data_IF_525891035260
#
_entry.id   IF_525891035260
#
_cell.length_a   1.000
_cell.length_b   1.000
_cell.length_c   1.000
_cell.angle_alpha   90.00
_cell.angle_beta   90.00
_cell.angle_gamma   90.00
#
_symmetry.space_group_name_H-M   'P 1'
#
loop_
_entity.id
_entity.type
_entity.pdbx_description
1 polymer ?
#
# COMPACT_ATOMS: atom_id res chain seq x y z
N UNK A 1 -26.31 11.62 50.34
CA UNK A 1 -24.67 11.02 50.42
C UNK A 1 -24.14 10.82 49.28
N UNK A 2 -23.55 12.12 49.67
CA UNK A 2 -22.54 12.75 48.99
C UNK A 2 -21.71 11.98 48.27
N UNK A 3 -21.42 10.82 47.00
CA UNK A 3 -20.03 10.33 46.88
C UNK A 3 -18.83 11.61 45.95
N UNK A 4 -18.57 11.70 46.65
CA UNK A 4 -17.22 12.35 46.69
C UNK A 4 -16.26 11.77 46.05
N UNK A 5 -16.44 12.24 44.39
CA UNK A 5 -14.92 11.23 43.51
C UNK A 5 -13.88 11.90 44.06
N UNK A 6 -12.84 11.10 44.28
CA UNK A 6 -11.44 11.41 44.39
C UNK A 6 -10.69 12.39 43.23
N UNK A 7 -10.17 13.46 43.39
CA UNK A 7 -9.53 14.16 41.62
C UNK A 7 -8.34 12.71 41.55
N UNK A 8 -8.35 12.24 40.25
CA UNK A 8 -7.52 11.60 39.11
C UNK A 8 -6.19 12.10 39.41
N UNK A 9 -5.37 11.49 39.92
CA UNK A 9 -4.05 11.93 40.25
C UNK A 9 -3.27 12.35 38.81
N UNK A 10 -2.87 14.01 38.42
CA UNK A 10 -2.43 14.25 37.06
C UNK A 10 -1.24 12.94 36.69
N UNK A 11 -1.70 12.50 35.68
CA UNK A 11 -0.96 11.90 34.86
C UNK A 11 0.14 12.58 34.13
N UNK A 12 1.81 12.45 34.77
CA UNK A 12 3.10 12.93 34.92
C UNK A 12 2.79 12.81 33.16
N UNK A 13 2.78 14.16 32.56
CA UNK A 13 3.06 13.93 31.22
C UNK A 13 5.04 14.56 31.26
N UNK A 14 5.41 13.27 30.96
CA UNK A 14 6.61 13.37 30.45
C UNK A 14 6.53 13.69 29.10
N UNK A 15 6.74 14.31 28.71
CA UNK A 15 6.37 15.32 27.51
C UNK A 15 7.88 14.68 26.49
N UNK A 16 8.28 13.58 25.62
CA UNK A 16 9.50 13.30 24.97
C UNK A 16 8.96 14.19 23.94
N UNK A 17 10.11 15.20 24.15
CA UNK A 17 10.21 16.46 22.92
C UNK A 17 10.98 15.45 21.71
N UNK A 18 10.85 16.01 20.59
CA UNK A 18 11.55 15.39 19.34
C UNK A 18 12.47 16.31 19.27
N UNK A 19 13.97 15.96 19.16
CA UNK A 19 15.40 16.59 19.46
C UNK A 19 16.28 16.29 18.44
N UNK A 20 15.76 15.42 17.52
CA UNK A 20 16.90 15.52 15.84
C UNK A 20 15.80 14.55 15.14
N UNK A 21 16.00 14.80 14.04
CA UNK A 21 15.35 14.40 12.85
C UNK A 21 16.27 13.82 11.58
N UNK A 22 16.75 12.75 11.19
CA UNK A 22 17.50 12.56 10.41
C UNK A 22 17.08 12.18 9.15
N UNK A 23 17.43 12.09 7.91
CA UNK A 23 17.20 11.04 6.81
C UNK A 23 18.45 10.78 5.99
N UNK A 24 18.63 9.11 5.41
CA UNK A 24 19.45 8.88 4.59
C UNK A 24 19.17 7.87 3.54
N UNK A 25 19.50 8.09 2.32
CA UNK A 25 19.38 7.28 1.36
C UNK A 25 20.16 6.00 1.79
N UNK A 26 19.95 4.84 0.88
CA UNK A 26 20.29 3.50 1.12
C UNK A 26 19.96 2.55 0.22
N UNK A 27 21.07 2.53 -1.08
CA UNK A 27 21.00 1.20 -2.25
C UNK A 27 21.00 0.01 -1.96
N UNK A 28 19.58 -0.28 -1.89
CA UNK A 28 20.22 -1.89 -2.25
C UNK A 28 19.66 -2.15 -3.38
N UNK A 29 20.66 -3.73 -3.51
CA UNK A 29 20.50 -4.32 -5.06
C UNK A 29 19.52 -5.53 -4.98
N UNK A 30 18.54 -5.54 -6.01
CA UNK A 30 17.37 -6.62 -5.84
C UNK A 30 17.91 -7.71 -5.51
N UNK A 31 17.59 -9.21 -5.55
CA UNK A 31 18.33 -10.25 -5.48
C UNK A 31 18.32 -10.82 -6.56
N UNK A 32 17.32 -10.26 -7.89
CA UNK A 32 17.32 -10.90 -9.32
C UNK A 32 16.85 -9.49 -10.05
N UNK A 33 17.04 -9.31 -11.31
CA UNK A 33 16.23 -8.46 -11.65
C UNK A 33 14.73 -8.28 -12.07
N UNK A 34 13.88 -6.76 -11.51
CA UNK A 34 12.44 -7.35 -11.53
C UNK A 34 11.76 -6.53 -12.75
N UNK A 35 11.07 -7.36 -13.51
CA UNK A 35 10.89 -6.61 -14.63
C UNK A 35 9.12 -5.97 -14.22
N UNK A 36 9.09 -4.52 -14.45
CA UNK A 36 7.70 -3.66 -14.09
C UNK A 36 7.07 -3.61 -15.72
N UNK A 37 5.97 -3.14 -15.65
CA UNK A 37 5.49 -2.85 -17.21
C UNK A 37 6.10 -1.66 -17.82
N UNK A 38 6.62 -0.55 -17.38
CA UNK A 38 7.19 0.19 -17.88
C UNK A 38 9.30 0.50 -17.59
N UNK A 39 9.20 -0.59 -16.79
CA UNK A 39 11.32 -0.75 -16.23
C UNK A 39 11.60 -1.95 -15.73
N UNK A 40 13.02 -1.98 -15.71
CA UNK A 40 13.28 -3.04 -15.25
C UNK A 40 13.86 -2.53 -13.85
N UNK A 41 14.11 -3.34 -12.44
CA UNK A 41 14.69 -2.78 -11.56
C UNK A 41 15.67 -3.39 -11.31
N UNK A 42 17.13 -2.93 -11.04
CA UNK A 42 18.36 -4.12 -10.29
C UNK A 42 18.23 -3.09 -8.94
N UNK A 43 18.11 -2.48 -8.43
CA UNK A 43 18.45 -1.98 -7.32
C UNK A 43 17.02 -1.16 -7.07
N UNK A 44 16.83 -0.60 -5.54
CA UNK A 44 15.86 0.03 -4.90
C UNK A 44 16.69 0.36 -3.92
N UNK A 45 16.52 2.14 -3.72
CA UNK A 45 16.99 3.19 -2.52
C UNK A 45 15.50 3.20 -1.82
N UNK A 46 15.99 3.14 -0.50
CA UNK A 46 15.01 3.21 0.66
C UNK A 46 15.29 5.06 1.02
N UNK A 47 14.76 5.51 1.56
CA UNK A 47 14.97 6.65 2.41
C UNK A 47 14.18 6.46 3.72
N UNK A 48 15.32 6.47 4.71
CA UNK A 48 15.11 5.87 5.95
C UNK A 48 14.95 7.50 6.45
N UNK A 49 14.22 7.36 7.56
CA UNK A 49 14.45 8.44 8.59
C UNK A 49 14.40 8.21 9.88
N UNK A 50 15.07 8.54 10.95
CA UNK A 50 15.48 8.37 12.38
C UNK A 50 15.20 9.55 13.16
N UNK A 51 14.15 9.29 14.12
CA UNK A 51 13.59 10.74 15.25
C UNK A 51 14.07 10.18 16.25
N UNK A 52 15.20 11.03 16.79
CA UNK A 52 15.54 11.21 18.72
C UNK A 52 15.00 11.72 19.69
N UNK A 53 14.37 10.95 20.39
CA UNK A 53 13.62 12.43 21.53
C UNK A 53 14.30 12.15 22.73
N UNK A 54 13.50 13.27 23.76
CA UNK A 54 14.52 13.42 25.00
C UNK A 54 14.99 12.49 26.01
N UNK A 55 14.09 11.72 26.25
CA UNK A 55 13.62 10.28 26.83
C UNK A 55 14.77 9.30 26.19
N UNK A 56 15.65 9.52 25.17
CA UNK A 56 16.52 8.11 24.36
C UNK A 56 16.04 7.48 23.92
N UNK A 57 14.47 7.99 23.15
CA UNK A 57 13.92 6.95 22.32
C UNK A 57 14.26 7.03 21.56
N UNK A 58 14.26 6.56 20.13
CA UNK A 58 14.41 6.38 18.88
C UNK A 58 13.64 5.52 18.09
N UNK A 59 12.98 6.39 17.06
CA UNK A 59 12.04 5.84 15.93
C UNK A 59 12.89 6.09 14.54
N UNK A 60 11.85 4.89 14.04
CA UNK A 60 12.71 4.33 12.40
C UNK A 60 11.39 4.63 11.48
N UNK A 61 11.71 5.11 10.62
CA UNK A 61 10.42 4.62 9.43
C UNK A 61 10.76 4.84 8.07
N UNK A 62 10.32 4.82 7.06
CA UNK A 62 11.08 4.17 5.87
C UNK A 62 9.67 4.31 4.59
N UNK A 63 10.67 5.11 3.71
CA UNK A 63 10.03 5.34 2.27
C UNK A 63 10.73 5.11 1.14
N UNK A 64 10.01 4.11 0.36
CA UNK A 64 10.20 4.09 -0.91
C UNK A 64 9.72 3.97 -2.15
N UNK A 65 9.29 3.87 -2.98
CA UNK A 65 8.88 3.77 -4.13
C UNK A 65 9.49 2.70 -5.12
N UNK A 66 8.84 1.95 -5.93
CA UNK A 66 9.21 0.51 -7.36
C UNK A 66 9.68 1.40 -8.19
N UNK A 67 10.58 1.22 -8.68
CA UNK A 67 10.91 1.70 -9.73
C UNK A 67 11.60 3.40 -9.99
N UNK A 68 11.92 3.88 -8.51
CA UNK A 68 11.77 5.68 -8.95
C UNK A 68 10.84 6.31 -8.77
N UNK A 69 10.35 7.13 -9.79
CA UNK A 69 9.22 7.75 -10.52
C UNK A 69 7.88 6.62 -11.40
N UNK A 70 8.30 5.64 -11.55
CA UNK A 70 8.07 4.78 -12.50
C UNK A 70 6.27 4.32 -11.60
N UNK A 71 6.26 4.25 -10.20
CA UNK A 71 5.15 4.06 -10.02
C UNK A 71 4.53 4.60 -8.47
N UNK A 72 5.02 6.10 -8.33
CA UNK A 72 4.97 7.07 -7.55
C UNK A 72 5.37 8.27 -7.82
N UNK A 73 4.59 9.06 -7.03
CA UNK A 73 4.54 10.62 -7.13
C UNK A 73 5.55 10.96 -6.95
N UNK A 74 6.64 10.86 -6.11
CA UNK A 74 7.80 10.80 -5.06
C UNK A 74 8.91 9.96 -5.51
N UNK A 75 10.00 10.75 -5.50
CA UNK A 75 11.43 9.54 -5.46
C UNK A 75 11.66 10.01 -4.12
N UNK A 76 12.86 8.86 -3.58
CA UNK A 76 13.28 8.64 -2.32
C UNK A 76 14.52 10.37 -2.09
N UNK A 77 14.85 10.52 -3.44
CA UNK A 77 15.49 12.15 -2.71
C UNK A 77 14.67 13.14 -2.60
N UNK A 78 13.46 13.21 -3.39
CA UNK A 78 12.46 14.14 -3.35
C UNK A 78 11.86 13.68 -1.90
N UNK A 79 11.30 12.57 -1.22
CA UNK A 79 11.15 12.66 0.09
C UNK A 79 12.11 12.99 1.02
N UNK A 80 13.67 12.99 0.75
CA UNK A 80 14.84 13.11 2.06
C UNK A 80 14.29 14.66 1.79
N UNK A 81 14.57 15.19 0.74
CA UNK A 81 14.74 16.82 0.78
C UNK A 81 13.06 17.52 1.00
N UNK A 82 12.04 16.86 1.05
CA UNK A 82 10.87 17.62 1.73
C UNK A 82 11.03 17.33 3.07
N UNK A 83 11.81 16.06 3.70
CA UNK A 83 11.29 15.99 5.42
C UNK A 83 12.13 16.70 5.37
N UNK A 84 13.66 16.71 5.26
CA UNK A 84 14.86 17.58 6.04
C UNK A 84 14.81 19.60 5.97
N UNK A 85 13.58 19.53 4.51
CA UNK A 85 13.57 20.95 4.54
C UNK A 85 12.01 21.76 5.26
N UNK A 86 11.22 20.55 5.15
CA UNK A 86 10.10 21.28 5.07
C UNK A 86 9.30 20.59 6.65
N UNK A 87 9.37 19.28 6.69
CA UNK A 87 8.87 18.46 7.91
C UNK A 87 9.53 18.72 9.42
N UNK A 88 11.08 18.30 9.26
CA UNK A 88 11.78 18.42 10.27
C UNK A 88 11.77 19.47 11.09
N UNK A 89 11.48 20.72 10.31
CA UNK A 89 11.52 22.01 11.18
C UNK A 89 9.90 22.09 12.09
N UNK A 90 9.19 21.46 10.98
CA UNK A 90 7.87 21.24 11.95
C UNK A 90 7.44 20.48 13.22
N UNK A 91 8.75 19.59 13.22
CA UNK A 91 8.37 18.65 14.22
C UNK A 91 10.24 18.91 15.46
N UNK A 92 10.74 19.61 15.00
CA UNK A 92 11.78 19.68 16.50
C UNK A 92 10.86 20.20 17.69
N UNK A 93 11.11 20.18 18.56
CA UNK A 93 11.05 20.61 20.25
C UNK A 93 9.24 20.49 20.07
N UNK A 94 8.50 19.71 19.25
CA UNK A 94 7.48 19.49 19.57
C UNK A 94 7.26 17.69 20.37
N UNK A 95 5.96 17.36 21.09
CA UNK A 95 5.84 16.39 22.05
C UNK A 95 5.83 14.96 20.53
N UNK A 96 6.47 14.07 20.98
CA UNK A 96 6.58 13.09 20.20
C UNK A 96 5.30 12.11 20.23
N UNK A 97 4.43 11.81 21.46
CA UNK A 97 3.46 11.20 22.06
C UNK A 97 2.23 11.17 21.03
N UNK A 98 2.22 12.47 20.61
CA UNK A 98 0.79 13.50 20.19
C UNK A 98 0.98 13.25 18.66
N UNK A 99 1.31 11.56 18.16
CA UNK A 99 1.65 11.59 17.64
C UNK A 99 0.70 12.15 15.53
N UNK A 100 -1.03 11.89 16.31
CA UNK A 100 -1.85 12.44 15.03
C UNK A 100 -2.19 14.02 14.90
N UNK A 101 -1.81 14.79 16.35
CA UNK A 101 -1.93 16.09 16.25
C UNK A 101 -0.85 16.42 15.32
N UNK A 102 0.71 16.01 15.64
CA UNK A 102 1.99 16.60 14.56
C UNK A 102 1.58 16.16 13.30
N UNK A 103 1.11 14.61 13.16
CA UNK A 103 0.81 14.82 11.55
C UNK A 103 -0.08 15.41 11.06
N UNK A 104 -1.39 15.95 11.71
CA UNK A 104 -2.44 16.52 11.26
C UNK A 104 -1.68 17.87 10.92
N UNK A 105 -0.69 18.48 11.39
CA UNK A 105 -0.03 20.02 11.76
C UNK A 105 0.40 19.96 10.18
N UNK A 106 1.38 18.84 10.15
CA UNK A 106 2.28 18.44 8.89
C UNK A 106 1.53 18.31 7.71
N UNK A 107 0.56 17.89 7.77
CA UNK A 107 -0.73 17.77 6.69
C UNK A 107 -0.86 18.92 6.13
N UNK A 108 -1.46 19.60 7.08
CA UNK A 108 -1.19 21.10 6.88
C UNK A 108 -0.65 22.16 6.35
N UNK A 109 0.67 22.22 6.68
CA UNK A 109 1.82 23.20 6.00
C UNK A 109 1.96 22.71 5.24
N UNK A 110 2.57 20.84 4.77
CA UNK A 110 3.08 20.67 3.65
C UNK A 110 2.00 19.73 2.79
N UNK A 111 1.43 20.07 2.02
CA UNK A 111 0.97 19.59 0.51
C UNK A 111 1.43 18.40 -0.08
N UNK A 112 0.69 17.78 -0.04
CA UNK A 112 0.86 16.17 -1.07
C UNK A 112 1.81 15.45 -0.19
N UNK A 113 3.01 15.16 -0.96
CA UNK A 113 4.34 14.41 0.13
C UNK A 113 3.73 12.83 0.89
N UNK A 114 2.77 12.12 0.36
CA UNK A 114 2.22 11.14 1.25
C UNK A 114 3.46 10.31 1.40
N UNK A 115 3.80 9.58 0.85
CA UNK A 115 5.22 9.17 1.23
C UNK A 115 6.45 9.38 1.94
N UNK A 116 6.83 10.74 2.29
CA UNK A 116 7.40 11.15 3.07
C UNK A 116 6.53 11.31 4.31
N UNK A 117 5.11 11.45 4.19
CA UNK A 117 4.65 12.03 5.68
C UNK A 117 4.51 10.18 6.12
N UNK A 118 4.49 9.09 5.28
CA UNK A 118 4.15 8.06 6.30
C UNK A 118 5.45 7.30 6.31
N UNK A 119 6.67 7.62 6.30
CA UNK A 119 8.19 7.25 6.76
C UNK A 119 7.91 7.83 8.00
N UNK A 120 7.72 9.55 7.95
CA UNK A 120 7.62 10.08 9.58
C UNK A 120 6.61 9.83 10.45
N UNK A 121 5.52 9.22 10.01
CA UNK A 121 4.36 8.97 10.47
C UNK A 121 4.69 7.34 11.48
N UNK A 122 5.35 6.31 10.31
CA UNK A 122 5.59 5.60 10.79
C UNK A 122 7.37 5.00 11.93
N UNK A 123 8.07 6.14 11.46
CA UNK A 123 8.94 6.60 12.71
C UNK A 123 8.74 7.20 14.21
N UNK A 124 7.13 7.76 14.13
CA UNK A 124 6.75 8.05 15.16
C UNK A 124 5.90 7.34 16.52
N UNK A 125 5.00 6.79 15.28
CA UNK A 125 4.35 5.07 15.60
C UNK A 125 5.77 4.02 16.61
N UNK A 126 6.51 3.55 15.61
CA UNK A 126 7.55 2.57 16.28
C UNK A 126 8.14 3.60 17.61
N UNK A 127 8.79 4.70 17.69
CA UNK A 127 9.51 5.31 19.03
C UNK A 127 8.37 5.35 19.72
N UNK A 128 7.02 5.44 19.92
CA UNK A 128 5.93 5.48 20.48
C UNK A 128 5.50 3.70 20.82
N UNK A 129 5.56 2.94 20.21
CA UNK A 129 5.45 1.83 20.38
C UNK A 129 6.68 1.18 21.17
N UNK A 130 8.41 1.80 21.14
CA UNK A 130 9.36 1.12 21.95
C UNK A 130 8.73 2.16 23.42
N UNK A 131 8.34 3.26 23.30
CA UNK A 131 7.70 3.76 24.78
C UNK A 131 7.10 2.85 25.54
N UNK A 132 6.10 2.80 24.77
CA UNK A 132 5.28 1.97 25.90
C UNK A 132 4.94 0.27 25.59
N UNK A 133 6.54 -0.16 25.02
CA UNK A 133 6.61 -1.85 24.71
C UNK A 133 5.64 -2.80 24.44
N UNK A 134 5.11 -1.72 23.24
CA UNK A 134 3.65 -2.33 22.69
C UNK A 134 4.11 -2.06 21.10
N UNK A 135 4.29 -3.31 20.48
CA UNK A 135 3.69 -3.20 18.68
C UNK A 135 2.41 -2.44 18.67
N UNK A 136 2.98 -2.02 16.87
CA UNK A 136 2.75 -0.57 16.23
C UNK A 136 0.77 -1.24 16.17
N UNK A 137 0.42 -2.73 16.04
CA UNK A 137 -0.43 -3.25 16.07
C UNK A 137 -1.24 -2.93 17.22
N UNK A 138 -0.80 -3.02 18.12
CA UNK A 138 -1.60 -2.69 19.56
C UNK A 138 -1.97 -1.02 19.61
N UNK A 139 -0.92 -0.51 19.20
CA UNK A 139 -1.16 1.20 19.52
C UNK A 139 -2.42 1.61 18.58
N UNK A 140 -2.87 0.90 17.17
CA UNK A 140 -3.89 1.06 16.39
C UNK A 140 -4.84 0.34 16.60
N UNK A 141 -5.22 -0.51 18.02
CA UNK A 141 -6.63 -1.11 18.39
C UNK A 141 -6.27 -2.66 18.13
N UNK A 142 -5.27 -3.13 17.79
CA UNK A 142 -5.08 -4.50 18.24
C UNK A 142 -4.92 -5.53 16.66
N UNK A 143 -4.71 -6.82 16.63
CA UNK A 143 -4.40 -7.45 15.21
C UNK A 143 -6.01 -8.17 15.16
N UNK A 144 -6.57 -7.98 14.30
CA UNK A 144 -7.38 -8.56 13.75
C UNK A 144 -7.15 -9.93 13.31
N UNK A 145 -6.14 -10.39 12.71
CA UNK A 145 -5.65 -11.65 11.77
C UNK A 145 -3.91 -11.78 11.83
N UNK A 146 -3.94 -13.17 12.07
CA UNK A 146 -2.73 -13.77 12.74
C UNK A 146 -1.72 -13.90 11.24
N UNK A 147 -2.65 -14.21 10.04
CA UNK A 147 -2.27 -14.61 9.05
C UNK A 147 -3.27 -14.17 7.90
N UNK A 148 -1.99 -14.17 6.70
CA UNK A 148 -2.47 -13.29 5.42
C UNK A 148 -1.98 -14.07 4.29
N UNK A 149 -3.41 -14.80 3.68
CA UNK A 149 -2.49 -15.69 2.10
C UNK A 149 -1.97 -14.24 1.10
N UNK A 150 -0.41 -15.01 0.72
CA UNK A 150 -0.04 -13.85 -0.25
C UNK A 150 0.08 -14.47 -1.17
N UNK A 151 -0.26 -13.33 -2.36
CA UNK A 151 -0.13 -13.30 -3.72
C UNK A 151 1.95 -13.65 -4.67
N UNK A 152 1.68 -14.80 -5.11
CA UNK A 152 2.81 -14.29 -5.84
C UNK A 152 2.88 -13.91 -7.46
N UNK A 153 3.62 -12.90 -7.56
CA UNK A 153 3.80 -12.54 -8.89
C UNK A 153 4.42 -13.44 -9.97
N UNK A 154 4.05 -13.50 -10.49
CA UNK A 154 4.64 -14.03 -12.19
C UNK A 154 5.00 -12.59 -13.52
N UNK A 155 5.78 -12.61 -13.14
CA UNK A 155 6.66 -11.35 -14.19
C UNK A 155 7.51 -11.45 -15.59
N UNK A 156 7.49 -12.76 -15.57
CA UNK A 156 8.90 -13.01 -16.85
C UNK A 156 8.05 -12.76 -17.87
N UNK A 157 6.86 -12.30 -18.36
CA UNK A 157 6.35 -12.80 -19.53
C UNK A 157 6.01 -13.65 -20.54
N UNK A 158 6.71 -14.67 -19.79
CA UNK A 158 6.98 -15.70 -20.56
C UNK A 158 5.77 -16.90 -20.36
N UNK A 159 4.85 -17.59 -20.87
CA UNK A 159 3.98 -18.36 -20.28
C UNK A 159 4.38 -19.71 -20.21
N UNK A 160 5.43 -19.87 -20.18
CA UNK A 160 5.90 -21.39 -20.11
C UNK A 160 6.83 -21.17 -18.89
N UNK A 161 7.43 -20.13 -18.78
CA UNK A 161 8.58 -19.79 -17.57
C UNK A 161 7.76 -19.30 -16.45
N UNK A 162 6.31 -18.61 -16.70
CA UNK A 162 5.66 -18.31 -15.84
C UNK A 162 4.42 -19.69 -14.87
N UNK A 163 4.11 -20.82 -15.98
CA UNK A 163 3.64 -21.81 -15.29
C UNK A 163 4.52 -22.84 -15.02
N UNK A 164 6.06 -22.56 -15.14
CA UNK A 164 6.81 -23.41 -14.25
C UNK A 164 7.16 -22.76 -12.93
N UNK A 165 7.37 -21.34 -12.95
CA UNK A 165 7.48 -20.89 -11.73
C UNK A 165 6.11 -21.58 -10.96
N UNK A 166 5.22 -21.23 -11.10
CA UNK A 166 3.87 -21.39 -10.17
C UNK A 166 3.78 -22.66 -10.00
N UNK A 167 4.30 -24.36 -10.85
CA UNK A 167 4.24 -25.08 -10.34
C UNK A 167 5.18 -25.74 -9.32
N UNK A 168 6.07 -24.68 -9.60
CA UNK A 168 6.94 -24.99 -7.89
C UNK A 168 6.68 -24.40 -6.91
N UNK A 169 5.99 -22.96 -6.62
CA UNK A 169 5.48 -22.59 -5.90
C UNK A 169 4.11 -23.61 -5.16
N UNK A 170 3.45 -24.11 -6.16
CA UNK A 170 2.60 -25.12 -5.81
C UNK A 170 3.26 -26.62 -5.00
N UNK A 171 3.83 -26.92 -5.73
CA UNK A 171 4.95 -28.16 -4.94
C UNK A 171 5.63 -27.76 -3.87
N UNK A 172 6.63 -26.66 -3.81
CA UNK A 172 7.02 -26.42 -2.19
C UNK A 172 5.85 -25.85 -0.89
N UNK A 173 4.44 -25.81 -1.78
CA UNK A 173 3.59 -25.44 -0.87
C UNK A 173 3.43 -24.05 0.10
N UNK A 174 4.45 -23.24 -1.07
CA UNK A 174 4.72 -22.11 -0.46
C UNK A 174 3.36 -20.99 -0.95
N UNK A 175 2.64 -21.12 -2.22
CA UNK A 175 1.95 -20.25 -2.48
C UNK A 175 1.04 -20.88 -3.70
N UNK A 176 -0.40 -20.44 -3.33
CA UNK A 176 -1.66 -21.15 -4.41
C UNK A 176 -2.19 -20.03 -5.07
N UNK A 177 -1.93 -18.16 -4.79
CA UNK A 177 -2.63 -17.28 -5.59
C UNK A 177 -0.98 -16.47 -6.35
N UNK A 178 -1.46 -16.81 -7.83
CA UNK A 178 -0.82 -15.82 -8.40
C UNK A 178 -1.25 -14.75 -9.08
N UNK A 179 -0.18 -13.72 -9.25
CA UNK A 179 -0.28 -12.12 -9.91
C UNK A 179 0.00 -12.23 -10.95
N UNK A 180 -0.52 -11.62 -11.88
CA UNK A 180 0.04 -11.83 -13.73
C UNK A 180 -0.07 -10.21 -13.65
N UNK A 181 0.82 -9.59 -14.40
CA UNK A 181 1.16 -8.37 -14.88
C UNK A 181 0.90 -8.63 -16.12
N UNK A 182 0.32 -7.78 -16.37
CA UNK A 182 -0.34 -7.60 -18.07
C UNK A 182 -1.01 -5.94 -18.50
N UNK A 183 -0.80 -5.81 -20.10
CA UNK A 183 -0.88 -4.47 -20.35
C UNK A 183 0.41 -3.83 -20.96
N UNK A 184 1.03 -4.08 -21.38
CA UNK A 184 2.13 -4.39 -21.64
C UNK A 184 1.97 -4.87 -23.42
N UNK A 185 1.32 -6.66 -23.62
CA UNK A 185 1.11 -6.85 -24.85
C UNK A 185 -0.38 -6.31 -25.85
N UNK A 186 -0.39 -7.14 -26.59
CA UNK A 186 -2.24 -6.78 -27.01
C UNK A 186 -3.20 -7.66 -26.06
N UNK A 187 -4.08 -7.04 -26.23
CA UNK A 187 -5.08 -7.30 -25.22
C UNK A 187 -5.37 -8.89 -25.52
N UNK A 188 -5.51 -9.24 -26.86
CA UNK A 188 -5.61 -10.88 -27.13
C UNK A 188 -4.62 -11.82 -26.25
N UNK A 189 -2.99 -11.60 -26.81
CA UNK A 189 -1.87 -11.91 -26.33
C UNK A 189 -2.01 -11.99 -24.66
N UNK A 190 -2.49 -10.77 -24.30
CA UNK A 190 -2.45 -10.85 -22.16
C UNK A 190 -3.53 -11.93 -21.98
N UNK A 191 -4.27 -12.16 -22.52
CA UNK A 191 -5.50 -13.08 -22.37
C UNK A 191 -5.33 -14.14 -22.94
N UNK A 192 -4.57 -14.37 -23.61
CA UNK A 192 -3.77 -15.45 -24.27
C UNK A 192 -2.92 -16.10 -22.67
N UNK A 193 -2.49 -15.12 -22.67
CA UNK A 193 -0.81 -15.64 -21.67
C UNK A 193 -2.10 -16.64 -20.30
N UNK A 194 -2.78 -15.35 -19.73
CA UNK A 194 -3.61 -15.25 -18.56
C UNK A 194 -4.31 -16.91 -18.71
N UNK A 195 -5.05 -16.87 -20.12
CA UNK A 195 -6.07 -18.17 -20.04
C UNK A 195 -5.10 -19.42 -19.77
N UNK A 196 -3.65 -19.68 -20.62
CA UNK A 196 -2.92 -20.76 -20.46
C UNK A 196 -2.42 -20.82 -19.38
N UNK A 197 -2.47 -19.78 -18.23
CA UNK A 197 -1.58 -20.11 -16.74
C UNK A 197 -2.66 -20.91 -16.40
N UNK A 198 -4.26 -20.36 -16.15
CA UNK A 198 -4.85 -20.54 -15.62
C UNK A 198 -5.30 -21.93 -16.15
N UNK A 199 -5.47 -22.22 -17.04
CA UNK A 199 -5.80 -23.63 -17.61
C UNK A 199 -5.11 -24.69 -17.23
N UNK A 200 -3.57 -24.46 -17.40
CA UNK A 200 -2.44 -25.53 -16.72
C UNK A 200 -2.51 -25.67 -14.76
N UNK A 201 -2.88 -24.61 -14.27
CA UNK A 201 -2.97 -24.85 -12.94
C UNK A 201 -4.14 -25.28 -12.47
N UNK A 202 -5.03 -24.74 -13.34
CA UNK A 202 -6.95 -25.64 -12.88
C UNK A 202 -6.97 -25.01 -11.01
N UNK A 203 -8.13 -26.27 -10.64
CA UNK A 203 -8.14 -25.73 -8.83
C UNK A 203 -7.38 -25.47 -8.07
N UNK A 204 -5.76 -26.05 -8.61
CA UNK A 204 -4.26 -25.75 -7.91
C UNK A 204 -4.39 -24.37 -7.63
N UNK A 205 -4.72 -23.42 -8.28
CA UNK A 205 -3.92 -21.85 -8.21
C UNK A 205 -5.01 -21.09 -8.13
N UNK A 206 -5.77 -19.95 -7.83
CA UNK A 206 -5.80 -18.63 -7.99
C UNK A 206 -5.17 -17.55 -8.74
N UNK A 207 -6.13 -17.44 -10.25
CA UNK A 207 -4.74 -16.55 -11.19
C UNK A 207 -5.44 -14.89 -10.53
N UNK A 208 -4.56 -14.28 -10.66
CA UNK A 208 -5.13 -12.73 -10.17
C UNK A 208 -4.02 -11.68 -11.41
N UNK A 209 -5.03 -10.36 -11.90
CA UNK A 209 -4.17 -9.87 -13.14
C UNK A 209 -3.95 -8.53 -12.90
N UNK A 210 -2.93 -7.93 -13.12
CA UNK A 210 -2.48 -6.46 -12.65
C UNK A 210 -2.41 -5.68 -14.25
N UNK A 211 -3.17 -4.65 -14.22
CA UNK A 211 -2.83 -4.31 -15.64
C UNK A 211 -2.19 -3.19 -15.73
N UNK A 212 -2.45 -2.17 -14.45
CA UNK A 212 -1.68 -0.95 -13.95
C UNK A 212 -2.31 0.34 -15.07
N UNK A 213 -3.90 0.42 -15.13
CA UNK A 213 -4.10 1.67 -16.09
C UNK A 213 -3.63 1.56 -17.48
N UNK A 214 -3.78 0.39 -17.90
CA UNK A 214 -3.24 0.16 -19.04
C UNK A 214 -4.12 0.16 -21.00
N UNK A 215 -5.30 -0.20 -20.03
CA UNK A 215 -6.74 -0.03 -20.78
C UNK A 215 -7.48 1.02 -21.24
N UNK A 216 -7.77 1.27 -22.11
CA UNK A 216 -8.81 2.08 -22.36
C UNK A 216 -10.45 1.69 -21.70
N UNK A 217 -11.79 2.78 -21.72
CA UNK A 217 -12.14 1.93 -21.44
C UNK A 217 -13.08 0.93 -22.22
N UNK A 218 -13.18 0.99 -23.83
CA UNK A 218 -13.77 0.16 -24.30
C UNK A 218 -12.67 -1.30 -24.03
N UNK A 219 -11.52 -1.15 -24.29
CA UNK A 219 -10.82 -2.81 -24.17
C UNK A 219 -10.92 -3.15 -23.01
N UNK A 220 -11.04 -2.61 -21.73
CA UNK A 220 -11.41 -3.04 -20.17
C UNK A 220 -12.84 -3.68 -20.30
N UNK A 221 -13.83 -3.22 -20.98
CA UNK A 221 -14.93 -3.75 -21.25
C UNK A 221 -14.81 -5.07 -21.85
N UNK A 222 -14.08 -5.20 -22.58
CA UNK A 222 -13.51 -6.96 -23.38
C UNK A 222 -12.48 -7.61 -22.92
N UNK A 223 -11.68 -6.51 -22.16
CA UNK A 223 -10.61 -7.51 -21.51
C UNK A 223 -11.35 -8.91 -19.97
N UNK A 224 -12.25 -7.30 -19.21
CA UNK A 224 -13.17 -8.13 -18.37
C UNK A 224 -13.65 -9.32 -18.27
N UNK A 225 -14.49 -9.02 -19.59
CA UNK A 225 -15.36 -10.38 -20.07
C UNK A 225 -14.38 -11.59 -20.95
N UNK A 226 -13.64 -11.61 -20.80
CA UNK A 226 -12.26 -12.30 -21.61
C UNK A 226 -11.66 -13.05 -20.33
N UNK A 227 -10.79 -11.94 -19.21
CA UNK A 227 -11.20 -12.54 -18.00
C UNK A 227 -11.63 -13.48 -17.74
N UNK A 228 -12.90 -13.06 -17.33
CA UNK A 228 -13.96 -13.72 -16.87
C UNK A 228 -14.43 -15.29 -17.23
N UNK A 229 -14.27 -15.15 -18.25
CA UNK A 229 -14.35 -16.46 -19.60
C UNK A 229 -12.89 -17.11 -18.99
N UNK A 230 -11.84 -17.05 -18.47
CA UNK A 230 -10.55 -17.36 -18.21
C UNK A 230 -10.52 -17.50 -17.06
N UNK A 231 -11.22 -17.95 -15.99
CA UNK A 231 -11.36 -17.92 -14.87
C UNK A 231 -10.56 -17.22 -13.62
N UNK A 232 -10.36 -15.84 -14.40
CA UNK A 232 -9.38 -14.83 -13.55
C UNK A 232 -10.72 -14.21 -12.35
N UNK A 233 -10.27 -14.58 -11.06
CA UNK A 233 -10.28 -14.42 -9.86
C UNK A 233 -10.98 -12.79 -9.53
N UNK A 234 -9.78 -11.94 -10.13
CA UNK A 234 -9.72 -11.02 -9.88
C UNK A 234 -8.96 -10.07 -10.67
N UNK A 235 -9.68 -8.81 -11.46
CA UNK A 235 -8.90 -7.92 -12.26
C UNK A 235 -8.29 -6.35 -11.40
N UNK A 236 -6.93 -6.03 -11.40
CA UNK A 236 -6.69 -4.87 -10.72
C UNK A 236 -6.18 -3.92 -11.14
N UNK A 237 -7.09 -2.97 -11.40
CA UNK A 237 -6.81 -1.18 -12.07
C UNK A 237 -6.63 -1.42 -13.09
N UNK A 238 -8.06 -1.93 -13.86
CA UNK A 238 -7.69 -2.02 -15.99
C UNK A 238 -7.85 -0.56 -16.48
N UNK A 239 -8.16 0.69 -15.69
CA UNK A 239 -8.29 1.38 -16.13
C UNK A 239 -8.27 2.61 -15.26
N UNK A 240 -7.74 4.39 -15.95
CA UNK A 240 -7.02 4.89 -14.77
C UNK A 240 -7.97 5.92 -13.71
N UNK A 241 -9.03 5.82 -13.89
CA UNK A 241 -10.17 6.76 -13.07
C UNK A 241 -11.13 6.03 -12.18
N UNK A 242 -11.29 6.52 -11.27
CA UNK A 242 -12.69 5.91 -10.54
C UNK A 242 -13.78 5.90 -11.01
N UNK A 243 -14.01 6.88 -11.81
CA UNK A 243 -15.69 7.32 -12.66
C UNK A 243 -15.56 5.68 -13.61
N UNK A 244 -14.55 5.76 -14.31
CA UNK A 244 -14.10 4.30 -15.38
C UNK A 244 -14.53 3.01 -14.75
N UNK A 245 -13.78 2.68 -13.53
CA UNK A 245 -13.49 2.08 -12.24
C UNK A 245 -15.26 1.30 -12.06
N UNK A 246 -15.85 2.59 -11.84
CA UNK A 246 -17.40 2.16 -11.79
C UNK A 246 -18.27 2.04 -12.74
N UNK A 247 -17.90 2.24 -14.37
CA UNK A 247 -18.58 1.85 -15.41
C UNK A 247 -18.29 0.29 -15.67
N UNK A 248 -17.28 -0.10 -14.51
CA UNK A 248 -17.31 -2.56 -14.85
C UNK A 248 -17.32 -2.66 -14.14
N UNK A 249 -17.72 -1.89 -12.66
CA UNK A 249 -17.39 -2.78 -11.06
C UNK A 249 -18.87 -3.56 -11.31
N UNK A 250 -19.11 -4.91 -11.05
CA UNK A 250 -20.16 -5.83 -10.58
C UNK A 250 -20.73 -6.01 -12.43
N UNK A 251 -20.35 -5.56 -13.76
CA UNK A 251 -20.69 -6.04 -14.81
C UNK A 251 -20.26 -7.19 -15.41
N UNK A 252 -19.32 -7.77 -14.77
CA UNK A 252 -18.18 -9.25 -15.32
C UNK A 252 -18.42 -10.34 -13.62
N UNK A 253 -18.46 -11.24 -14.19
CA UNK A 253 -17.97 -12.27 -12.89
C UNK A 253 -16.61 -12.53 -12.82
N UNK A 254 -15.92 -11.12 -12.35
CA UNK A 254 -14.67 -11.08 -12.07
C UNK A 254 -14.91 -9.72 -10.94
N UNK A 255 -14.04 -10.28 -9.83
CA UNK A 255 -14.03 -9.42 -9.22
C UNK A 255 -13.13 -7.98 -9.58
N UNK A 256 -13.13 -6.78 -9.04
CA UNK A 256 -12.49 -5.12 -10.08
C UNK A 256 -11.53 -4.78 -8.61
N UNK A 257 -10.90 -4.33 -8.78
CA UNK A 257 -9.43 -4.02 -7.56
C UNK A 257 -9.00 -2.28 -7.88
N UNK A 258 -9.24 -1.60 -7.47
CA UNK A 258 -9.00 -0.45 -7.23
C UNK A 258 -7.32 -0.13 -6.32
N UNK A 259 -6.35 0.28 -7.16
CA UNK A 259 -5.19 0.24 -6.69
C UNK A 259 -4.79 1.78 -6.62
N UNK A 260 -3.55 2.33 -8.06
CA UNK A 260 -3.25 3.57 -8.56
C UNK A 260 -4.36 4.78 -8.25
N UNK A 261 -5.58 4.37 -8.47
CA UNK A 261 -7.17 4.98 -7.92
C UNK A 261 -7.31 5.77 -6.64
N UNK A 262 -6.37 4.70 -5.92
CA UNK A 262 -6.93 4.70 -4.37
C UNK A 262 -5.41 5.42 -3.41
N UNK A 263 -5.85 6.66 -2.97
CA UNK A 263 -4.58 7.56 -2.47
C UNK A 263 -4.57 7.68 -1.15
N UNK A 264 -6.08 7.50 -0.76
CA UNK A 264 -5.89 7.36 0.70
C UNK A 264 -7.68 7.92 0.96
N UNK A 265 -7.92 8.35 2.32
CA UNK A 265 -9.17 8.49 2.83
C UNK A 265 -10.39 9.12 1.92
N UNK A 266 -9.66 10.18 0.95
CA UNK A 266 -10.57 10.74 0.10
C UNK A 266 -11.14 10.28 -0.80
N UNK A 267 -9.98 9.46 -1.59
CA UNK A 267 -10.02 8.68 -3.01
C UNK A 267 -10.84 7.65 -2.45
N UNK A 268 -11.06 7.02 -1.46
CA UNK A 268 -11.17 5.92 -0.60
C UNK A 268 -13.46 5.95 -0.50
N UNK A 269 -13.42 7.46 -0.32
CA UNK A 269 -14.71 8.05 0.02
C UNK A 269 -15.40 8.09 -1.39
N UNK A 270 -14.41 8.72 -2.22
CA UNK A 270 -15.17 8.70 -3.78
C UNK A 270 -15.63 7.62 -4.49
N UNK A 271 -14.54 6.43 -4.65
CA UNK A 271 -14.52 4.82 -5.08
C UNK A 271 -15.60 4.70 -4.73
N UNK A 272 -15.71 4.71 -2.87
CA UNK A 272 -16.94 3.91 -2.72
C UNK A 272 -18.17 4.46 -2.82
N UNK A 273 -18.48 6.04 -2.73
CA UNK A 273 -19.65 6.46 -3.30
C UNK A 273 -20.27 6.62 -4.90
N UNK A 274 -19.66 6.13 -5.72
CA UNK A 274 -19.67 5.17 -7.25
C UNK A 274 -19.70 3.97 -7.07
N UNK A 275 -19.50 3.23 -6.02
CA UNK A 275 -19.51 1.80 -6.05
C UNK A 275 -18.33 1.45 -6.80
N UNK A 276 -16.81 2.08 -7.14
CA UNK A 276 -16.02 1.64 -7.96
C UNK A 276 -15.03 1.02 -8.14
N UNK A 277 -15.29 0.19 -7.00
CA UNK A 277 -14.70 -1.34 -6.94
C UNK A 277 -15.17 -2.33 -5.59
N UNK A 278 -14.59 -3.72 -5.91
CA UNK A 278 -14.81 -4.92 -4.81
C UNK A 278 -14.20 -4.77 -4.26
N UNK A 279 -12.95 -4.62 -4.46
CA UNK A 279 -11.49 -4.59 -3.79
C UNK A 279 -11.04 -3.18 -3.47
N UNK A 280 -10.17 -2.94 -2.07
CA UNK A 280 -9.08 -1.81 -2.15
C UNK A 280 -7.66 -2.32 -1.76
N UNK A 281 -6.63 -2.20 -2.94
CA UNK A 281 -5.58 -1.96 -2.61
C UNK A 281 -4.56 -1.02 -1.77
N UNK A 282 -5.03 -1.50 -0.80
CA UNK A 282 -4.28 -0.50 0.41
C UNK A 282 -2.73 -0.46 0.52
N UNK A 283 -2.48 0.46 0.61
CA UNK A 283 -1.29 0.40 0.56
C UNK A 283 -0.52 1.69 1.39
N UNK A 284 0.18 1.61 2.56
CA UNK A 284 0.43 2.69 3.48
C UNK A 284 1.22 3.85 3.08
N UNK A 285 1.92 4.08 2.36
CA UNK A 285 2.68 5.36 1.60
C UNK A 285 1.84 5.98 0.61
N UNK A 286 1.21 5.26 -0.11
CA UNK A 286 -0.21 6.21 -1.32
C UNK A 286 -0.78 6.80 -0.46
N UNK A 287 -1.23 6.23 0.82
CA UNK A 287 -2.60 6.69 1.97
C UNK A 287 -1.96 7.54 2.45
N UNK A 288 -0.57 7.79 3.07
CA UNK A 288 0.26 8.85 3.52
C UNK A 288 0.28 8.59 5.21
N UNK A 289 0.06 7.20 5.25
CA UNK A 289 0.90 6.60 6.90
C UNK A 289 -0.41 5.86 7.23
N UNK A 290 -0.24 5.41 8.12
CA UNK A 290 -0.90 4.25 9.03
C UNK A 290 -2.57 4.57 9.38
N UNK A 291 -2.41 5.51 9.82
CA UNK A 291 -3.88 6.27 10.60
C UNK A 291 -4.80 6.70 9.32
N UNK A 292 -3.85 6.78 7.89
CA UNK A 292 -5.09 7.34 6.65
C UNK A 292 -5.26 5.64 6.51
N UNK A 293 -4.21 5.10 5.97
CA UNK A 293 -4.55 3.17 5.75
C UNK A 293 -5.76 3.08 6.92
N UNK A 294 -5.65 3.03 7.89
CA UNK A 294 -6.87 2.76 8.86
C UNK A 294 -8.49 3.14 8.84
N UNK A 295 -8.32 4.74 8.13
CA UNK A 295 -9.08 5.36 7.84
C UNK A 295 -9.85 4.84 6.50
N UNK A 296 -8.83 4.83 5.21
CA UNK A 296 -9.23 3.64 3.94
C UNK A 296 -9.86 2.54 4.35
N UNK A 297 -9.49 1.78 5.73
CA UNK A 297 -10.03 0.44 6.13
C UNK A 297 -11.47 0.64 6.26
N UNK A 298 -11.90 1.63 6.93
CA UNK A 298 -12.98 1.68 8.21
C UNK A 298 -13.59 1.97 7.04
N UNK A 299 -13.51 2.71 5.88
CA UNK A 299 -14.42 3.20 4.17
C UNK A 299 -14.87 2.03 3.65
N UNK A 300 -13.83 1.21 3.58
CA UNK A 300 -13.83 -0.56 2.85
C UNK A 300 -15.08 -1.18 3.36
N UNK A 301 -14.96 -0.94 5.02
CA UNK A 301 -16.12 -1.92 5.59
C UNK A 301 -17.27 -1.32 5.72
N UNK A 302 -17.64 -0.15 5.83
CA UNK A 302 -18.96 0.71 6.27
C UNK A 302 -19.46 0.74 4.33
N UNK A 303 -18.78 0.29 3.10
CA UNK A 303 -19.38 0.35 2.18
C UNK A 303 -19.15 -1.15 1.24
N UNK A 304 -18.71 -2.16 2.27
CA UNK A 304 -18.98 -3.65 1.98
C UNK A 304 -17.86 -3.98 1.17
N UNK A 305 -16.68 -3.22 0.91
CA UNK A 305 -15.33 -3.31 0.15
C UNK A 305 -14.52 -4.48 0.47
N UNK A 306 -14.20 -5.10 0.23
CA UNK A 306 -12.98 -5.92 0.55
C UNK A 306 -11.80 -5.20 0.76
N UNK A 307 -10.68 -5.96 0.98
CA UNK A 307 -9.13 -5.59 1.75
C UNK A 307 -8.24 -6.31 1.00
N UNK A 308 -7.15 -5.94 -0.06
CA UNK A 308 -5.98 -6.39 -0.15
C UNK A 308 -4.61 -5.33 0.14
N UNK A 309 -3.91 -6.13 0.83
CA UNK A 309 -2.49 -5.17 1.28
C UNK A 309 -1.24 -6.17 1.12
#
# INVERSE_FOLDING_TARGET
>A
MNKSFAPLSPVSTTHAVIERVETVLVDLPTIRPHRLSVATMNGQTLMLVRISCSDGVTGVGEGTTIGGLAYGGESPEGMKLSIDTYVAPLMIGQDATRVQALMARIGKMVKDNRFAKSAVETALLDAQGKRVGLPVSELLGGRRRDRLPVAWTLASGDTARDIAEAEQMLALRRHNIFKLKIGAKSLQDDIAHVAQIKRALGDRGAVRVDVNMAWSDTEAAWGMAALADAGCELVEQPVASAAALGRLVRRFPVALMADESLTGPDSAFEIARVHGADVFAVKIEPSGGLFNGQRVAAIADAAGIGLYV
#
